data_IF_358190873692
#
_entry.id   IF_358190873692
#
_cell.length_a   1.000
_cell.length_b   1.000
_cell.length_c   1.000
_cell.angle_alpha   90.00
_cell.angle_beta   90.00
_cell.angle_gamma   90.00
#
_symmetry.space_group_name_H-M   'P 1'
#
loop_
_entity.id
_entity.type
_entity.pdbx_description
1 polymer ?
#
# COMPACT_ATOMS: atom_id res chain seq x y z
N UNK A 1 -18.77 -5.76 -9.88
CA UNK A 1 -18.39 -4.85 -10.14
C UNK A 1 -17.98 -3.55 -10.49
N UNK A 2 -16.93 -3.44 -10.87
CA UNK A 2 -15.79 -2.37 -10.54
C UNK A 2 -16.62 -1.35 -10.74
N UNK A 3 -17.69 -1.11 -11.12
CA UNK A 3 -18.55 0.39 -10.85
C UNK A 3 -18.78 0.64 -9.59
N UNK A 4 -19.36 -0.68 -9.00
CA UNK A 4 -19.62 -0.61 -7.61
C UNK A 4 -18.76 -0.21 -6.64
N UNK A 5 -17.57 -0.75 -6.87
CA UNK A 5 -16.11 -0.78 -6.04
C UNK A 5 -15.81 0.95 -6.41
N UNK A 6 -16.09 1.54 -7.66
CA UNK A 6 -15.76 3.08 -7.63
C UNK A 6 -16.47 3.80 -6.88
N UNK A 7 -17.80 3.54 -6.69
CA UNK A 7 -18.83 4.14 -6.28
C UNK A 7 -18.97 4.43 -4.95
N UNK A 8 -18.81 3.03 -4.35
CA UNK A 8 -18.71 2.98 -2.96
C UNK A 8 -17.60 3.50 -2.54
N UNK A 9 -16.78 3.79 -3.09
CA UNK A 9 -15.34 4.21 -2.72
C UNK A 9 -14.78 3.70 -1.87
N UNK A 10 -15.09 2.89 -1.75
CA UNK A 10 -13.88 2.22 -0.81
C UNK A 10 -14.34 1.98 0.62
N UNK A 11 -15.37 2.65 1.12
CA UNK A 11 -15.31 2.19 2.20
C UNK A 11 -15.73 0.61 2.65
N UNK A 12 -16.66 0.34 1.68
CA UNK A 12 -17.18 -1.66 1.47
C UNK A 12 -15.74 -2.17 1.22
N UNK A 13 -15.17 -1.52 0.34
CA UNK A 13 -13.92 -2.30 -0.32
C UNK A 13 -13.01 -2.24 0.94
N UNK A 14 -12.99 -1.69 1.71
CA UNK A 14 -11.38 -1.56 2.69
C UNK A 14 -12.03 -2.60 3.74
N UNK A 15 -13.24 -2.80 3.85
CA UNK A 15 -13.61 -3.88 4.84
C UNK A 15 -14.08 -5.49 4.82
N UNK A 16 -13.21 -5.71 4.12
CA UNK A 16 -13.22 -7.23 4.16
C UNK A 16 -12.07 -7.50 4.84
N UNK A 17 -13.02 -8.14 5.79
CA UNK A 17 -12.29 -8.42 7.34
C UNK A 17 -12.01 -10.14 7.25
N UNK A 18 -10.77 -10.14 8.25
CA UNK A 18 -10.70 -11.23 8.42
C UNK A 18 -11.44 -12.30 9.13
N UNK A 19 -11.56 -13.35 9.58
CA UNK A 19 -9.77 -14.24 8.71
C UNK A 19 -10.34 -14.62 7.56
N UNK A 20 -9.14 -14.07 6.82
CA UNK A 20 -9.10 -14.45 5.24
C UNK A 20 -9.14 -16.10 4.43
N UNK A 21 -10.08 -16.31 4.38
CA UNK A 21 -10.07 -17.82 4.05
C UNK A 21 -10.41 -17.93 2.12
N UNK A 22 -10.89 -17.18 1.88
CA UNK A 22 -11.07 -16.81 0.37
C UNK A 22 -10.05 -16.45 -0.51
N UNK A 23 -9.33 -17.13 -1.42
CA UNK A 23 -8.28 -16.59 -1.75
C UNK A 23 -8.39 -15.43 -2.61
N UNK A 24 -9.62 -15.54 -3.25
CA UNK A 24 -10.36 -14.09 -4.00
C UNK A 24 -10.52 -12.87 -3.57
N UNK A 25 -10.91 -13.43 -2.34
CA UNK A 25 -11.21 -11.71 -1.46
C UNK A 25 -10.05 -11.54 -1.06
N UNK A 26 -8.80 -12.14 -0.43
CA UNK A 26 -7.63 -12.02 -0.07
C UNK A 26 -6.85 -11.05 -1.55
N UNK A 27 -6.75 -11.66 -2.60
CA UNK A 27 -6.54 -11.15 -3.81
C UNK A 27 -6.83 -9.54 -3.80
N UNK A 28 -8.43 -9.64 -3.72
CA UNK A 28 -9.14 -8.40 -3.75
C UNK A 28 -8.67 -7.64 -3.00
N UNK A 29 -8.39 -7.90 -1.51
CA UNK A 29 -7.77 -6.72 -0.34
C UNK A 29 -6.74 -6.17 -1.18
N UNK A 30 -5.65 -7.10 -1.53
CA UNK A 30 -4.62 -6.66 -1.99
C UNK A 30 -4.72 -5.41 -3.35
N UNK A 31 -5.46 -5.74 -4.03
CA UNK A 31 -5.76 -4.75 -5.60
C UNK A 31 -6.48 -3.25 -4.93
N UNK A 32 -7.24 -3.90 -3.53
CA UNK A 32 -7.74 -2.01 -3.16
C UNK A 32 -6.70 -1.52 -2.64
N UNK A 33 -5.92 -2.51 -1.86
CA UNK A 33 -4.67 -1.54 -1.23
C UNK A 33 -3.92 -0.61 -2.83
N UNK A 34 -3.25 -1.74 -3.25
CA UNK A 34 -2.81 -1.20 -4.46
C UNK A 34 -3.08 0.02 -5.46
N UNK A 35 -4.74 0.02 -5.21
CA UNK A 35 -5.80 1.25 -6.53
C UNK A 35 -5.64 2.36 -4.93
N UNK A 36 -5.73 2.08 -4.09
CA UNK A 36 -5.27 3.51 -3.06
C UNK A 36 -4.15 4.39 -3.15
N UNK A 37 -2.58 3.44 -2.92
CA UNK A 37 -1.74 3.67 -2.81
C UNK A 37 -1.33 4.39 -4.22
N UNK A 38 -1.99 3.59 -5.52
CA UNK A 38 -2.34 4.74 -6.52
C UNK A 38 -2.60 6.19 -6.60
N UNK A 39 -3.41 6.41 -5.65
CA UNK A 39 -3.97 7.92 -5.54
C UNK A 39 -3.51 8.98 -6.00
N UNK A 40 -1.87 8.76 -4.69
CA UNK A 40 -1.42 9.20 -3.98
C UNK A 40 -1.84 10.51 -3.40
N UNK A 41 -2.65 10.00 -2.65
CA UNK A 41 -3.45 10.97 -1.86
C UNK A 41 -3.19 10.46 0.18
N UNK A 42 -2.49 10.94 0.25
CA UNK A 42 -2.26 10.80 1.89
C UNK A 42 -3.36 10.65 2.56
N UNK A 43 -4.56 11.25 2.44
CA UNK A 43 -5.59 11.14 3.21
C UNK A 43 -6.45 9.64 2.99
N UNK A 44 -6.42 9.30 1.60
CA UNK A 44 -7.12 8.69 1.28
C UNK A 44 -6.44 7.55 1.89
N UNK A 45 -5.49 7.00 1.93
CA UNK A 45 -4.73 5.80 1.97
C UNK A 45 -4.49 5.78 3.87
N UNK A 46 -4.61 6.45 4.46
CA UNK A 46 -4.68 6.81 5.70
C UNK A 46 -5.55 6.22 6.37
N UNK A 47 -6.86 6.49 5.65
CA UNK A 47 -8.12 5.54 6.50
C UNK A 47 -8.07 4.14 6.05
N UNK A 48 -7.02 3.33 5.01
CA UNK A 48 -7.09 2.30 5.42
C UNK A 48 -6.84 1.23 6.54
N UNK A 49 -6.11 2.59 7.35
CA UNK A 49 -4.96 1.68 9.08
C UNK A 49 -6.16 2.06 10.42
N UNK A 50 -5.83 1.70 11.24
CA UNK A 50 -6.83 1.90 12.97
C UNK A 50 -6.12 2.96 13.00
N UNK A 51 -7.05 3.09 14.42
CA UNK A 51 -5.97 4.79 14.83
C UNK A 51 -5.07 4.42 15.96
N UNK A 52 -5.02 2.97 16.09
CA UNK A 52 -3.46 2.77 16.95
C UNK A 52 -2.75 1.85 16.18
N UNK A 53 -2.66 2.02 15.11
CA UNK A 53 -1.68 1.02 14.18
C UNK A 53 -0.15 1.47 14.40
N UNK A 54 0.36 0.62 14.48
CA UNK A 54 1.83 -0.22 14.17
C UNK A 54 2.07 0.03 12.51
N UNK A 55 2.91 0.95 12.27
CA UNK A 55 3.68 1.11 11.03
C UNK A 55 5.49 1.18 10.94
N UNK A 56 5.87 0.40 10.33
CA UNK A 56 7.18 0.70 10.03
C UNK A 56 7.13 0.93 8.02
N UNK A 57 7.92 1.46 8.03
CA UNK A 57 8.32 1.89 6.00
C UNK A 57 9.56 1.66 6.34
N UNK A 58 10.58 0.87 5.72
CA UNK A 58 12.20 0.61 5.81
C UNK A 58 12.63 1.28 7.47
N UNK A 59 13.14 2.23 7.78
CA UNK A 59 13.28 2.84 8.78
C UNK A 59 12.49 3.58 10.19
N UNK A 60 11.56 4.20 9.25
CA UNK A 60 10.27 5.20 9.30
C UNK A 60 9.64 4.07 10.33
N UNK A 61 9.49 4.59 11.49
CA UNK A 61 8.56 3.91 12.75
C UNK A 61 6.95 5.08 13.03
N UNK A 62 5.85 4.94 13.07
CA UNK A 62 5.00 5.37 12.65
C UNK A 62 3.88 5.33 13.50
N UNK A 63 3.25 5.90 14.60
CA UNK A 63 2.00 5.23 15.28
C UNK A 63 0.81 6.00 15.05
N UNK A 64 0.64 7.39 14.53
CA UNK A 64 -0.54 7.97 14.34
C UNK A 64 -0.82 8.08 12.90
N UNK A 65 -2.31 8.45 12.78
CA UNK A 65 -2.44 9.10 11.49
C UNK A 65 -2.30 10.31 10.86
N UNK A 66 -1.90 11.48 11.60
CA UNK A 66 -1.10 12.76 11.11
C UNK A 66 0.33 12.10 10.97
N UNK A 67 1.09 11.60 11.75
CA UNK A 67 2.14 11.24 11.30
C UNK A 67 2.38 10.21 9.70
N UNK A 68 1.60 9.23 9.83
CA UNK A 68 1.17 8.57 8.36
C UNK A 68 1.05 9.44 7.18
N UNK A 69 0.28 10.49 7.38
CA UNK A 69 -0.52 11.47 6.61
C UNK A 69 1.06 12.42 6.18
N UNK A 70 1.10 12.91 7.05
CA UNK A 70 2.64 13.61 6.86
C UNK A 70 3.76 12.85 6.17
N UNK A 71 3.82 12.04 6.42
CA UNK A 71 5.32 10.50 5.73
C UNK A 71 4.63 10.62 4.51
N UNK A 72 3.25 10.23 3.70
CA UNK A 72 2.91 9.95 2.67
C UNK A 72 2.81 11.24 1.94
N UNK A 73 2.90 12.63 2.57
CA UNK A 73 2.92 13.83 1.81
C UNK A 73 4.66 13.80 0.83
N UNK A 74 5.38 13.93 2.26
CA UNK A 74 6.34 13.38 1.88
C UNK A 74 7.25 12.50 0.43
N UNK A 75 6.92 11.50 0.76
CA UNK A 75 6.83 10.86 -0.44
C UNK A 75 6.64 11.09 -1.27
N UNK A 76 5.49 11.42 -2.08
CA UNK A 76 4.87 11.53 -3.16
C UNK A 76 5.32 13.35 -3.77
N UNK A 77 5.62 14.00 -3.15
CA UNK A 77 6.60 15.23 -2.98
C UNK A 77 7.79 14.74 -3.79
N UNK A 78 8.55 13.58 -3.33
CA UNK A 78 9.66 13.42 -3.98
C UNK A 78 9.68 12.24 -4.92
N UNK A 79 8.49 11.29 -4.45
CA UNK A 79 8.34 10.50 -5.88
C UNK A 79 7.46 10.48 -6.52
N UNK A 80 7.97 11.14 -7.97
CA UNK A 80 6.72 11.42 -9.17
C UNK A 80 6.81 10.51 -10.02
N UNK A 81 5.74 10.52 -10.32
CA UNK A 81 4.77 9.86 -11.29
C UNK A 81 4.84 8.38 -11.30
N UNK A 82 4.70 8.23 -9.85
CA UNK A 82 4.80 7.06 -9.09
C UNK A 82 3.64 6.06 -9.48
N UNK A 83 3.79 5.04 -9.49
CA UNK A 83 3.03 3.54 -10.00
C UNK A 83 3.47 2.86 -9.50
N UNK A 84 2.41 1.94 -8.56
CA UNK A 84 2.33 0.73 -7.84
C UNK A 84 1.95 -0.49 -8.14
N UNK A 85 2.87 -1.58 -7.93
CA UNK A 85 1.69 -3.10 -8.52
C UNK A 85 2.33 -4.31 -7.34
N UNK A 86 1.01 -4.44 -6.90
CA UNK A 86 1.28 -5.43 -5.66
C UNK A 86 0.73 -6.87 -5.89
N UNK A 87 1.17 -7.71 -5.13
CA UNK A 87 0.93 -9.44 -5.64
C UNK A 87 0.51 -10.47 -4.04
N UNK A 88 -0.36 -10.49 -4.28
CA UNK A 88 -0.30 -11.43 -3.05
C UNK A 88 0.45 -12.61 -2.75
N UNK A 89 1.52 -12.77 -1.61
CA UNK A 89 2.13 -13.89 -1.46
C UNK A 89 1.73 -15.20 -0.76
N UNK A 90 0.91 -14.37 0.37
CA UNK A 90 0.29 -15.94 1.23
C UNK A 90 -0.94 -14.83 2.09
N UNK A 91 -1.51 -15.97 3.10
CA UNK A 91 -1.98 -15.02 4.19
C UNK A 91 -2.57 -16.14 4.51
N UNK A 92 -3.05 -16.06 5.74
CA UNK A 92 -3.37 -16.89 6.97
C UNK A 92 -4.09 -16.04 8.02
N UNK A 93 -5.25 -16.40 8.32
CA UNK A 93 -6.13 -15.81 9.65
C UNK A 93 -6.45 -14.09 9.14
N UNK A 94 -5.50 -13.42 10.47
CA UNK A 94 -5.70 -12.00 9.71
C UNK A 94 -4.15 -11.43 9.37
N UNK A 95 -3.31 -12.37 8.51
CA UNK A 95 -2.71 -11.72 7.97
C UNK A 95 -1.75 -11.60 6.98
N UNK A 96 -1.15 -11.06 6.11
CA UNK A 96 -1.00 -11.36 4.47
C UNK A 96 0.73 -10.75 4.28
N UNK A 97 0.91 -11.88 3.62
CA UNK A 97 2.45 -11.31 3.06
C UNK A 97 2.22 -10.75 1.69
N UNK A 98 2.63 -9.80 1.39
CA UNK A 98 2.71 -8.88 -0.09
C UNK A 98 4.18 -8.87 -0.77
N UNK A 99 4.06 -9.33 -1.83
CA UNK A 99 5.33 -8.53 -2.88
C UNK A 99 4.81 -7.31 -3.49
N UNK A 100 5.32 -6.04 -3.56
CA UNK A 100 5.35 -4.90 -4.20
C UNK A 100 6.86 -4.68 -5.16
N UNK A 101 6.26 -4.08 -5.83
CA UNK A 101 6.74 -3.10 -7.21
C UNK A 101 7.22 -1.50 -7.47
N UNK A 102 7.06 -0.81 -6.90
CA UNK A 102 6.79 0.58 -7.95
C UNK A 102 7.74 1.48 -8.60
N UNK A 103 7.32 2.46 -9.44
CA UNK A 103 8.48 3.21 -10.00
C UNK A 103 8.37 4.82 -9.44
N UNK A 104 9.42 5.61 -10.26
CA UNK A 104 9.26 6.62 -9.66
C UNK A 104 10.17 7.34 -9.95
N UNK A 105 10.30 8.98 -10.30
CA UNK A 105 11.42 9.49 -10.74
C UNK A 105 11.36 10.69 -9.23
N UNK A 106 12.96 11.34 -8.86
CA UNK A 106 13.22 11.83 -8.27
C UNK A 106 12.73 13.70 -9.06
N UNK A 107 13.15 14.70 -8.17
CA UNK A 107 12.94 15.93 -9.15
C UNK A 107 14.31 16.48 -9.97
N UNK A 108 15.28 15.31 -10.22
CA UNK A 108 15.92 15.55 -11.33
C UNK A 108 16.21 14.80 -11.98
N UNK A 109 14.55 13.75 -12.08
CA UNK A 109 14.66 13.50 -13.17
C UNK A 109 15.68 12.05 -13.18
N UNK A 110 15.60 11.37 -12.13
CA UNK A 110 16.11 10.32 -12.02
C UNK A 110 15.38 9.21 -11.75
N UNK A 111 15.33 7.94 -12.73
CA UNK A 111 14.35 7.34 -12.04
C UNK A 111 14.58 5.73 -11.39
N UNK A 112 13.80 4.92 -10.77
CA UNK A 112 14.15 4.01 -9.76
C UNK A 112 12.67 3.25 -9.98
N UNK A 113 13.25 1.88 -9.51
CA UNK A 113 12.55 0.63 -9.22
C UNK A 113 12.92 0.78 -7.94
N UNK A 114 11.49 0.38 -7.17
CA UNK A 114 11.70 -0.18 -5.73
C UNK A 114 11.18 -1.60 -5.74
N UNK A 115 11.75 -2.86 -4.71
CA UNK A 115 11.04 -3.72 -4.83
C UNK A 115 10.97 -4.07 -2.94
N UNK A 116 9.69 -4.21 -3.05
CA UNK A 116 9.12 -4.72 -1.35
C UNK A 116 8.73 -5.68 -1.07
N UNK A 117 8.65 -5.98 -0.11
CA UNK A 117 7.80 -6.95 1.11
C UNK A 117 7.20 -6.36 2.31
N UNK A 118 5.68 -7.01 2.49
CA UNK A 118 5.27 -6.42 3.52
C UNK A 118 4.66 -7.07 4.49
N UNK A 119 4.28 -7.04 5.65
CA UNK A 119 4.06 -7.89 6.62
C UNK A 119 2.55 -6.89 7.06
N UNK A 120 1.53 -7.62 7.15
CA UNK A 120 0.29 -6.81 7.34
C UNK A 120 -0.77 -7.86 8.38
N UNK A 121 -0.79 -6.92 9.18
CA UNK A 121 -2.07 -7.68 10.32
C UNK A 121 -3.21 -6.48 10.40
N UNK A 122 -4.50 -7.41 10.45
CA UNK A 122 -5.61 -6.87 9.80
C UNK A 122 -6.73 -6.31 11.47
N UNK A 123 -7.12 -5.49 11.63
CA UNK A 123 -7.90 -5.59 12.79
C UNK A 123 -9.39 -6.60 12.37
N UNK A 124 -10.13 -6.94 12.97
CA UNK A 124 -11.64 -7.31 12.69
C UNK A 124 -12.31 -6.67 12.06
N UNK A 125 -12.03 -5.27 12.37
CA UNK A 125 -13.15 -4.19 11.59
C UNK A 125 -12.71 -4.05 9.75
N UNK A 126 -11.32 -5.28 9.50
CA UNK A 126 -11.10 -5.35 8.06
C UNK A 126 -9.86 -3.86 7.83
N UNK A 127 -9.91 -3.06 8.62
CA UNK A 127 -8.65 -2.22 9.12
C UNK A 127 -7.54 -2.58 9.21
N UNK A 128 -6.39 -2.23 8.67
CA UNK A 128 -4.63 -2.84 8.81
C UNK A 128 -4.83 -2.35 10.36
N UNK A 129 -3.93 -3.19 11.07
CA UNK A 129 -3.37 -2.21 12.46
C UNK A 129 -1.92 -2.49 12.82
N UNK A 130 -1.17 -3.18 12.09
CA UNK A 130 0.07 -3.48 11.52
C UNK A 130 0.58 -3.78 10.12
N UNK A 131 1.59 -2.96 9.92
CA UNK A 131 2.47 -2.71 8.54
C UNK A 131 3.78 -2.52 8.55
N UNK A 132 4.50 -4.21 8.29
CA UNK A 132 6.19 -4.01 8.11
C UNK A 132 6.69 -3.49 6.32
N UNK A 133 7.07 -2.74 6.49
CA UNK A 133 7.80 -2.64 4.65
C UNK A 133 9.32 -2.59 4.70
N UNK A 134 9.70 -3.57 4.00
CA UNK A 134 11.46 -3.83 3.69
C UNK A 134 11.14 -3.05 2.26
N UNK A 135 12.01 -2.29 1.80
CA UNK A 135 12.28 -1.67 0.54
C UNK A 135 13.71 -1.57 0.01
N UNK A 136 13.96 -1.69 -1.28
CA UNK A 136 15.49 -1.58 -1.53
C UNK A 136 15.02 -1.08 -3.60
N UNK A 137 16.54 -0.17 -3.24
CA UNK A 137 15.98 0.59 -4.65
C UNK A 137 16.81 0.33 -5.44
N UNK A 138 16.69 0.56 -6.69
CA UNK A 138 17.43 0.21 -8.12
C UNK A 138 16.95 1.41 -9.01
N UNK A 139 18.66 2.30 -9.18
CA UNK A 139 18.27 3.06 -10.43
C UNK A 139 18.21 2.82 -11.83
N UNK A 140 17.57 3.06 -12.41
CA UNK A 140 17.17 2.61 -13.73
C UNK A 140 16.81 3.63 -14.49
N UNK A 141 16.90 3.32 -15.84
CA UNK A 141 16.69 4.27 -16.99
C UNK A 141 14.82 4.66 -17.70
N UNK A 142 14.90 5.13 -18.14
CA UNK A 142 13.20 5.64 -18.54
C UNK A 142 12.98 4.31 -19.67
N UNK A 143 13.90 3.83 -19.89
CA UNK A 143 13.66 2.70 -21.16
C UNK A 143 13.61 1.25 -20.52
N UNK A 144 13.62 1.53 -19.16
CA UNK A 144 13.19 0.17 -18.14
C UNK A 144 11.98 0.38 -18.02
N UNK A 145 11.75 1.29 -17.98
CA UNK A 145 10.01 1.23 -16.86
C UNK A 145 9.05 0.03 -17.50
N UNK A 146 8.72 -0.69 -16.69
CA UNK A 146 7.67 -1.91 -17.12
C UNK A 146 6.57 -1.50 -16.03
N UNK A 147 6.33 -0.76 -15.48
CA UNK A 147 4.41 -0.50 -14.94
C UNK A 147 3.80 0.02 -15.62
#
# INVERSE_FOLDING_TARGET
MKQDYQQKGSPLSIVIAPPFTNPELAVQKVQIAEDLWNTRDPERVAVAYTGDKQWRNRIDFLTDRAAVVEFLKGKWERELNYKLKKELWGFRENRMAVKFQYERHDTEGQWYRSYGNELREFAPSGLMQRREASINDLEITDAELAL
#
